data_IF_457772346890
#
_entry.id   IF_457772346890
#
_cell.length_a   1.000
_cell.length_b   1.000
_cell.length_c   1.000
_cell.angle_alpha   90.00
_cell.angle_beta   90.00
_cell.angle_gamma   90.00
#
_symmetry.space_group_name_H-M   'P 1'
#
loop_
_entity.id
_entity.type
_entity.pdbx_description
1 polymer ?
#
# COMPACT_ATOMS: atom_id res chain seq x y z
N UNK A 1 -0.79 -21.12 23.28
CA UNK A 1 -1.33 -19.78 22.30
C UNK A 1 -1.08 -18.40 23.02
N UNK A 2 -0.97 -17.01 22.38
CA UNK A 2 -0.61 -15.64 22.87
C UNK A 2 -1.94 -15.48 24.27
N UNK A 3 -2.96 -15.80 23.97
CA UNK A 3 -4.21 -15.56 25.11
C UNK A 3 -3.79 -16.86 26.39
N UNK A 4 -3.10 -18.28 25.97
CA UNK A 4 -2.92 -18.88 26.99
C UNK A 4 -1.55 -18.37 27.55
N UNK A 5 -0.91 -17.10 26.95
CA UNK A 5 0.04 -16.70 27.76
C UNK A 5 0.20 -15.91 28.72
N UNK A 6 -1.49 -15.32 28.83
CA UNK A 6 -2.01 -14.11 29.22
C UNK A 6 -1.95 -12.89 29.34
N UNK A 7 -2.34 -12.83 27.21
CA UNK A 7 -2.42 -12.03 26.94
C UNK A 7 -3.84 -11.38 26.97
N UNK A 8 -3.91 -10.06 27.41
CA UNK A 8 -5.69 -9.79 27.37
C UNK A 8 -6.08 -8.94 26.20
N UNK A 9 -5.33 -8.63 25.61
CA UNK A 9 -5.67 -7.17 24.08
C UNK A 9 -4.33 -7.62 23.49
N UNK A 10 -4.87 -7.13 21.84
CA UNK A 10 -3.79 -7.71 20.79
C UNK A 10 -3.74 -6.23 20.00
N UNK A 11 -2.98 -5.36 20.14
CA UNK A 11 -2.76 -4.22 19.15
C UNK A 11 -2.08 -4.88 17.71
N UNK A 12 -2.61 -4.82 16.30
CA UNK A 12 -2.07 -5.01 15.14
C UNK A 12 -1.84 -3.73 14.63
N UNK A 13 -0.97 -3.63 13.54
CA UNK A 13 -0.76 -2.69 12.57
C UNK A 13 -0.43 -3.41 11.03
N UNK A 14 -1.51 -3.04 10.31
CA UNK A 14 -1.45 -3.52 8.98
C UNK A 14 -1.58 -4.77 8.71
N UNK A 15 -2.72 -5.51 9.39
CA UNK A 15 -2.60 -7.01 8.74
C UNK A 15 -2.79 -7.49 7.68
N UNK A 16 -2.01 -8.55 7.08
CA UNK A 16 -2.13 -8.89 5.59
C UNK A 16 -3.65 -9.47 4.72
N UNK A 17 -4.11 -9.92 5.97
CA UNK A 17 -5.45 -10.06 5.81
C UNK A 17 -6.28 -9.46 7.00
N UNK A 18 -7.33 -8.88 7.15
CA UNK A 18 -8.32 -8.49 7.68
C UNK A 18 -8.87 -9.51 8.24
N UNK A 19 -9.45 -10.67 7.71
CA UNK A 19 -9.88 -11.99 8.54
C UNK A 19 -9.00 -12.20 9.30
N UNK A 20 -7.93 -11.99 9.43
CA UNK A 20 -6.93 -13.32 10.66
C UNK A 20 -7.29 -12.45 12.12
N UNK A 21 -7.93 -11.27 12.20
CA UNK A 21 -8.58 -10.69 13.43
C UNK A 21 -9.56 -11.90 14.37
N UNK A 22 -10.22 -12.64 13.56
CA UNK A 22 -11.28 -13.53 13.89
C UNK A 22 -10.57 -15.16 14.40
N UNK A 23 -8.93 -14.73 14.63
CA UNK A 23 -8.13 -16.29 15.32
C UNK A 23 -8.41 -15.80 16.52
N UNK A 24 -8.10 -14.29 17.32
CA UNK A 24 -7.88 -14.46 18.91
C UNK A 24 -9.47 -14.13 19.62
N UNK A 25 -9.19 -14.70 20.50
CA UNK A 25 -10.25 -14.83 21.31
C UNK A 25 -10.47 -13.75 22.42
N UNK A 26 -9.56 -12.91 21.88
CA UNK A 26 -9.38 -11.38 22.91
C UNK A 26 -9.33 -10.07 22.05
N UNK A 27 -9.73 -9.24 22.45
CA UNK A 27 -10.20 -8.21 21.91
C UNK A 27 -8.62 -7.34 21.36
N UNK A 28 -8.92 -7.06 19.39
CA UNK A 28 -7.96 -6.80 18.71
C UNK A 28 -8.12 -4.71 18.12
N UNK A 29 -6.93 -4.70 18.41
CA UNK A 29 -7.14 -3.32 18.37
C UNK A 29 -6.22 -3.41 16.70
N UNK A 30 -6.72 -3.09 15.94
CA UNK A 30 -6.00 -2.85 14.32
C UNK A 30 -6.47 -1.31 13.84
N UNK A 31 -4.92 -0.99 13.83
CA UNK A 31 -4.47 -0.17 13.60
C UNK A 31 -3.96 0.53 12.12
N UNK A 32 -4.05 1.23 11.06
CA UNK A 32 -3.70 1.34 10.11
C UNK A 32 -2.65 2.34 9.72
N UNK A 33 -1.60 2.13 9.32
CA UNK A 33 -0.28 2.75 9.24
C UNK A 33 -0.63 3.92 7.67
N UNK A 34 -1.58 3.54 6.99
CA UNK A 34 -2.01 4.32 5.75
C UNK A 34 -1.65 5.85 5.78
N UNK A 35 -2.31 6.88 7.13
CA UNK A 35 -2.82 7.74 7.36
C UNK A 35 -1.24 8.32 7.77
N UNK A 36 -0.76 7.97 8.16
CA UNK A 36 0.72 8.45 8.50
C UNK A 36 1.79 8.27 6.87
N UNK A 37 1.27 7.57 5.96
CA UNK A 37 2.60 7.27 4.76
C UNK A 37 1.77 8.55 4.17
N UNK A 38 0.55 8.96 4.23
CA UNK A 38 -0.46 9.78 3.28
C UNK A 38 0.06 11.48 3.70
N UNK A 39 -0.25 11.50 4.90
CA UNK A 39 0.54 12.71 5.45
C UNK A 39 2.03 12.78 5.24
N UNK A 40 2.98 11.74 5.20
CA UNK A 40 4.02 12.01 4.73
C UNK A 40 4.00 12.51 3.17
N UNK A 41 3.29 11.77 2.16
CA UNK A 41 3.37 11.93 0.73
C UNK A 41 3.17 13.51 0.84
N UNK A 42 1.62 13.79 1.57
CA UNK A 42 1.29 15.17 1.53
C UNK A 42 2.28 16.42 1.52
N UNK A 43 3.24 16.25 2.55
CA UNK A 43 4.51 17.11 3.25
C UNK A 43 5.48 17.05 2.42
N UNK A 44 5.80 16.13 1.47
CA UNK A 44 6.40 16.55 0.51
C UNK A 44 6.21 16.99 -0.97
N UNK A 45 6.74 18.14 -1.49
CA UNK A 45 6.46 18.82 -2.08
C UNK A 45 6.28 18.19 -3.23
N UNK A 46 5.54 17.38 -4.08
CA UNK A 46 5.23 16.53 -5.22
C UNK A 46 4.03 17.29 -6.07
N UNK A 47 4.43 17.65 -7.20
CA UNK A 47 3.52 17.96 -8.55
C UNK A 47 2.67 17.24 -7.95
N UNK A 48 1.15 17.14 -8.22
CA UNK A 48 0.36 16.12 -8.07
C UNK A 48 0.19 16.00 -9.83
N UNK A 49 0.95 16.42 -10.51
CA UNK A 49 0.95 16.33 -12.11
C UNK A 49 1.37 15.01 -12.52
N UNK A 50 2.65 14.59 -11.42
CA UNK A 50 3.44 13.55 -11.46
C UNK A 50 3.23 12.47 -10.56
N UNK A 51 2.02 12.48 -9.20
CA UNK A 51 1.87 11.76 -8.74
C UNK A 51 0.81 10.76 -9.43
N UNK A 52 1.70 9.55 -9.79
CA UNK A 52 0.46 8.42 -9.90
C UNK A 52 0.75 6.99 -9.09
N UNK A 53 0.14 6.33 -8.49
CA UNK A 53 -0.40 5.23 -7.78
C UNK A 53 -0.53 3.82 -8.62
N UNK A 54 0.27 3.17 -8.23
CA UNK A 54 0.60 1.70 -8.55
C UNK A 54 -0.16 0.85 -7.79
N UNK A 55 -0.87 -0.33 -8.39
CA UNK A 55 -0.83 -1.61 -7.90
C UNK A 55 -0.02 -2.58 -8.55
N UNK A 56 0.41 -3.24 -7.65
CA UNK A 56 1.32 -4.23 -8.01
C UNK A 56 0.94 -5.72 -8.50
N UNK A 57 -0.25 -5.62 -8.27
CA UNK A 57 -1.63 -7.02 -8.32
C UNK A 57 -2.64 -6.30 -8.68
N UNK A 58 -3.71 -7.34 -9.27
CA UNK A 58 -4.70 -7.08 -9.56
C UNK A 58 -5.82 -7.28 -8.10
N UNK A 59 -5.17 -8.10 -7.07
CA UNK A 59 -5.36 -7.81 -5.73
C UNK A 59 -5.12 -7.17 -5.09
N UNK A 60 -4.19 -6.24 -5.26
CA UNK A 60 -4.33 -4.81 -4.36
C UNK A 60 -4.86 -3.76 -4.94
N UNK A 61 -5.63 -3.88 -6.13
CA UNK A 61 -6.14 -3.20 -6.66
C UNK A 61 -7.12 -1.66 -5.78
N UNK A 62 -8.29 -2.40 -4.80
CA UNK A 62 -9.12 -1.79 -3.96
C UNK A 62 -8.32 -0.98 -3.07
N UNK A 63 -6.71 -1.30 -2.60
CA UNK A 63 -6.70 -0.76 -1.23
C UNK A 63 -5.21 0.59 -2.44
N UNK A 64 -4.98 0.12 -3.82
CA UNK A 64 -4.44 1.35 -4.60
C UNK A 64 -5.40 2.51 -4.59
N UNK A 65 -6.32 2.24 -5.11
CA UNK A 65 -7.61 2.95 -5.54
C UNK A 65 -8.14 3.83 -4.42
N UNK A 66 -8.12 3.44 -3.02
CA UNK A 66 -8.23 4.16 -1.60
C UNK A 66 -7.50 4.90 -1.40
N UNK A 67 -6.04 4.87 -1.52
CA UNK A 67 -4.95 5.68 -1.85
C UNK A 67 -5.16 6.63 -2.90
N UNK A 68 -5.13 6.72 -4.08
CA UNK A 68 -5.67 7.18 -5.34
C UNK A 68 -6.39 8.46 -4.79
N UNK A 69 -7.22 8.22 -4.18
CA UNK A 69 -8.48 8.89 -4.35
C UNK A 69 -8.08 9.73 -2.62
N UNK A 70 -7.16 9.46 -1.73
CA UNK A 70 -7.24 10.27 -0.64
C UNK A 70 -5.70 11.38 -1.33
N UNK A 71 -5.20 11.19 -2.41
CA UNK A 71 -4.07 11.78 -2.90
C UNK A 71 -4.41 12.42 -4.41
N UNK A 72 -6.03 13.20 -3.78
CA UNK A 72 -5.87 14.30 -4.84
C UNK A 72 -6.36 14.02 -6.19
N UNK A 73 -7.28 12.49 -6.05
CA UNK A 73 -7.66 11.58 -6.77
C UNK A 73 -6.73 11.14 -8.13
N UNK A 74 -5.44 10.82 -8.05
CA UNK A 74 -4.40 10.56 -8.72
C UNK A 74 -4.48 9.39 -9.49
N UNK A 75 -4.00 9.48 -10.80
CA UNK A 75 -4.01 8.35 -11.59
C UNK A 75 -3.92 6.95 -11.12
N UNK A 76 -4.07 5.80 -11.17
CA UNK A 76 -3.93 4.81 -10.73
C UNK A 76 -3.34 3.67 -12.25
N UNK A 77 -2.03 2.80 -11.68
CA UNK A 77 -1.67 1.93 -12.90
C UNK A 77 -2.02 1.00 -12.21
N UNK A 78 -1.70 -0.26 -12.84
CA UNK A 78 -2.33 -1.80 -12.37
C UNK A 78 -0.94 -2.60 -13.66
N UNK A 79 -0.10 -3.57 -12.31
CA UNK A 79 0.32 -3.80 -13.24
C UNK A 79 -0.13 -5.52 -13.71
N UNK A 80 -0.61 -6.11 -14.58
CA UNK A 80 -0.96 -7.36 -14.64
C UNK A 80 -0.04 -8.10 -14.97
N UNK A 81 0.15 -8.85 -14.04
CA UNK A 81 1.94 -9.78 -14.16
C UNK A 81 1.11 -11.38 -14.22
N UNK A 82 0.97 -11.50 -15.42
CA UNK A 82 0.76 -12.95 -15.85
C UNK A 82 1.99 -13.61 -15.81
N UNK A 83 2.19 -14.96 -15.36
CA UNK A 83 2.96 -16.13 -15.22
C UNK A 83 3.16 -16.98 -16.30
N UNK A 84 3.64 -17.10 -16.80
CA UNK A 84 3.61 -18.17 -17.62
C UNK A 84 4.39 -19.58 -17.48
N UNK A 85 5.08 -19.42 -16.07
CA UNK A 85 5.70 -20.79 -15.73
C UNK A 85 6.28 -20.88 -14.13
N UNK A 86 6.80 -22.07 -13.74
CA UNK A 86 6.65 -21.99 -12.17
C UNK A 86 8.26 -21.34 -12.06
N UNK A 87 8.35 -20.74 -11.39
CA UNK A 87 10.11 -20.12 -11.22
C UNK A 87 10.59 -18.50 -11.46
N UNK A 88 10.04 -18.27 -12.10
CA UNK A 88 10.04 -16.76 -12.84
C UNK A 88 9.29 -16.07 -12.62
N UNK A 89 9.61 -15.68 -11.18
CA UNK A 89 8.43 -14.12 -10.83
C UNK A 89 9.64 -13.40 -10.14
N UNK A 90 10.35 -12.50 -10.96
CA UNK A 90 10.86 -11.00 -11.03
C UNK A 90 9.85 -10.26 -10.41
N UNK A 91 9.46 -10.14 -9.20
CA UNK A 91 8.71 -8.84 -8.32
C UNK A 91 8.78 -9.21 -7.12
N UNK A 92 10.19 -9.28 -6.27
CA UNK A 92 9.84 -8.91 -5.10
C UNK A 92 10.14 -7.28 -5.42
N UNK A 93 9.03 -7.01 -4.84
CA UNK A 93 8.82 -5.02 -4.41
C UNK A 93 7.61 -5.22 -3.36
N UNK A 94 8.06 -4.96 -2.38
CA UNK A 94 7.57 -4.27 -0.49
C UNK A 94 6.87 -3.42 -1.68
N UNK A 95 5.80 -2.84 -2.49
CA UNK A 95 5.29 -1.82 -2.85
C UNK A 95 4.42 -0.87 -2.12
N UNK A 96 5.00 -0.27 -1.20
CA UNK A 96 4.35 1.23 -0.39
C UNK A 96 4.27 2.02 -2.03
N UNK A 97 3.27 1.85 -2.16
CA UNK A 97 3.04 3.32 -3.24
C UNK A 97 4.06 4.23 -3.56
N UNK A 98 4.85 3.77 -4.62
CA UNK A 98 5.66 5.17 -4.78
C UNK A 98 5.78 5.03 -6.35
N UNK A 99 5.25 6.78 -6.87
CA UNK A 99 5.56 7.47 -7.93
C UNK A 99 6.36 6.84 -9.18
N UNK A 100 5.79 6.58 -10.04
CA UNK A 100 6.33 6.66 -11.11
C UNK A 100 5.79 7.59 -12.03
N UNK A 101 6.89 9.13 -12.27
CA UNK A 101 7.45 9.33 -12.85
C UNK A 101 8.96 9.91 -13.18
N UNK A 102 9.95 9.52 -13.06
CA UNK A 102 11.08 9.99 -14.00
C UNK A 102 10.64 10.81 -14.54
N UNK A 103 10.96 12.17 -13.98
CA UNK A 103 11.27 12.95 -14.94
C UNK A 103 12.33 13.18 -15.83
N UNK A 104 11.83 12.74 -17.10
CA UNK A 104 13.12 12.73 -18.17
C UNK A 104 12.80 14.19 -18.83
N UNK A 105 13.75 14.90 -18.65
CA UNK A 105 13.73 16.67 -18.60
C UNK A 105 14.65 16.65 -20.15
N UNK A 106 14.34 17.49 -21.12
CA UNK A 106 14.96 18.31 -21.70
C UNK A 106 14.63 19.35 -21.41
N UNK A 107 13.55 20.01 -21.10
CA UNK A 107 13.00 21.46 -20.65
C UNK A 107 12.00 21.87 -19.36
N UNK A 108 12.76 22.25 -18.53
CA UNK A 108 12.10 23.37 -17.76
C UNK A 108 10.87 23.06 -16.71
N UNK A 109 10.69 22.75 -15.82
CA UNK A 109 10.02 23.34 -14.37
C UNK A 109 10.14 24.49 -13.94
N UNK A 110 9.32 25.76 -13.83
CA UNK A 110 9.64 27.04 -13.13
C UNK A 110 9.37 26.79 -11.97
#
# INVERSE_FOLDING_TARGET
MITEAGANRVLVCDLHSSQAMGYFDIPVDHVYGQPVILDYLASKTICSDDLVVVSPDVGGVARARAFAKKLSDAPLAIVDKRRQGHNVAEASILVLCYLLKQCSQPNGCI
#
